data_IF_939360742789
#
_entry.id   IF_939360742789
#
_cell.length_a   1.000
_cell.length_b   1.000
_cell.length_c   1.000
_cell.angle_alpha   90.00
_cell.angle_beta   90.00
_cell.angle_gamma   90.00
#
_symmetry.space_group_name_H-M   'P 1'
#
loop_
_entity.id
_entity.type
_entity.pdbx_description
1 polymer ?
#
# COMPACT_ATOMS: atom_id res chain seq x y z
N UNK A 1 21.16 75.82 67.10
CA UNK A 1 20.09 75.38 67.85
C UNK A 1 18.54 75.21 67.22
N UNK A 2 17.83 74.60 66.28
CA UNK A 2 16.51 75.02 66.05
C UNK A 2 16.27 73.66 65.47
N UNK A 3 15.64 72.92 65.38
CA UNK A 3 15.30 72.20 64.73
C UNK A 3 14.13 72.77 63.97
N UNK A 4 14.40 72.25 62.59
CA UNK A 4 13.12 71.81 61.65
C UNK A 4 12.39 70.79 61.25
N UNK A 5 11.38 69.98 61.69
CA UNK A 5 10.76 69.15 61.28
C UNK A 5 10.17 69.38 59.74
N UNK A 6 10.48 68.93 58.61
CA UNK A 6 9.72 69.00 57.40
C UNK A 6 8.83 67.64 57.46
N UNK A 7 7.51 67.69 57.33
CA UNK A 7 6.73 66.22 57.06
C UNK A 7 6.71 66.31 55.81
N UNK A 8 6.45 65.06 55.29
CA UNK A 8 6.27 64.50 54.11
C UNK A 8 5.28 64.35 53.51
N UNK A 9 4.36 65.14 52.80
CA UNK A 9 2.92 64.62 52.29
C UNK A 9 3.26 63.04 51.70
N UNK A 10 2.94 62.11 51.54
CA UNK A 10 2.37 61.00 50.68
C UNK A 10 1.54 61.26 50.09
N UNK A 11 1.48 61.18 48.90
CA UNK A 11 -0.10 61.44 48.11
C UNK A 11 0.05 59.70 47.47
N UNK A 12 -0.87 58.95 48.21
CA UNK A 12 -0.87 57.74 47.23
C UNK A 12 -1.83 57.87 46.27
N UNK A 13 -0.57 57.63 44.85
CA UNK A 13 -1.65 57.33 43.34
C UNK A 13 -1.59 56.03 43.15
N UNK A 14 -3.00 55.84 43.31
CA UNK A 14 -3.83 54.40 43.15
C UNK A 14 -3.80 54.33 41.27
N UNK A 15 -2.82 53.22 41.06
CA UNK A 15 -2.71 52.84 40.05
C UNK A 15 -3.92 51.39 39.34
N UNK A 16 -4.73 52.25 38.53
CA UNK A 16 -6.26 51.41 38.60
C UNK A 16 -5.01 50.19 37.14
N UNK A 17 -4.70 49.36 37.46
CA UNK A 17 -4.10 47.85 36.36
C UNK A 17 -5.59 47.48 35.87
N UNK A 18 -6.13 48.03 34.69
CA UNK A 18 -6.75 47.27 33.82
C UNK A 18 -6.14 45.97 32.93
N UNK A 19 -6.23 44.78 34.04
CA UNK A 19 -6.08 44.27 33.08
C UNK A 19 -7.02 43.41 32.08
N UNK A 20 -6.47 43.44 30.61
CA UNK A 20 -7.38 43.26 29.63
C UNK A 20 -7.24 41.80 29.38
N UNK A 21 -7.90 40.73 29.73
CA UNK A 21 -7.79 39.54 29.55
C UNK A 21 -8.00 39.19 28.23
N UNK A 22 -7.19 38.91 27.26
CA UNK A 22 -6.86 38.33 25.85
C UNK A 22 -7.42 37.19 25.84
N UNK A 23 -8.68 36.39 25.59
CA UNK A 23 -9.38 35.33 24.95
C UNK A 23 -8.93 35.49 23.56
N UNK A 24 -7.90 34.61 23.39
CA UNK A 24 -7.14 34.15 22.42
C UNK A 24 -8.44 33.07 22.36
N UNK A 25 -9.48 32.57 21.16
CA UNK A 25 -10.48 31.38 20.54
C UNK A 25 -9.25 30.81 19.38
N UNK A 26 -8.67 29.66 20.37
CA UNK A 26 -7.77 28.71 19.46
C UNK A 26 -8.93 28.18 18.86
N UNK A 27 -9.58 28.48 17.31
CA UNK A 27 -10.32 27.80 16.11
C UNK A 27 -9.23 26.85 15.74
N UNK A 28 -9.53 25.30 16.55
CA UNK A 28 -8.93 24.12 16.24
C UNK A 28 -8.98 24.11 14.51
N UNK A 29 -8.33 24.23 13.77
CA UNK A 29 -8.43 23.69 12.33
C UNK A 29 -8.46 22.43 12.52
N UNK A 30 -9.02 21.73 12.40
CA UNK A 30 -9.55 20.35 11.99
C UNK A 30 -9.31 20.37 10.57
N UNK A 31 -7.80 19.64 10.15
CA UNK A 31 -7.80 19.36 9.04
C UNK A 31 -8.19 17.97 8.89
N UNK A 32 -9.60 17.84 7.86
CA UNK A 32 -10.35 17.17 7.64
C UNK A 32 -9.03 16.51 6.27
N UNK A 33 -8.52 15.52 6.68
CA UNK A 33 -7.78 14.68 5.76
C UNK A 33 -8.44 13.96 4.96
N UNK A 34 -8.81 14.74 3.43
CA UNK A 34 -9.65 14.06 3.00
C UNK A 34 -9.22 12.84 2.72
N UNK A 35 -9.34 11.32 2.65
CA UNK A 35 -9.08 10.50 2.12
C UNK A 35 -9.65 10.61 0.69
N UNK A 36 -8.86 10.10 -0.35
CA UNK A 36 -8.82 9.90 -1.65
C UNK A 36 -10.46 8.73 -1.56
N UNK A 37 -11.41 9.21 -2.38
CA UNK A 37 -12.47 7.83 -2.29
C UNK A 37 -12.41 6.37 -3.11
N UNK A 38 -11.47 5.65 -2.60
CA UNK A 38 -11.74 4.36 -2.54
C UNK A 38 -12.52 3.93 -3.98
N UNK A 39 -12.02 3.77 -5.03
CA UNK A 39 -12.82 3.13 -6.02
C UNK A 39 -13.04 1.64 -5.77
N UNK A 40 -14.61 1.35 -6.38
CA UNK A 40 -15.12 -0.25 -6.54
C UNK A 40 -15.76 -0.31 -8.15
N UNK A 41 -16.09 -1.76 -8.26
CA UNK A 41 -16.73 -2.39 -8.99
C UNK A 41 -16.14 -1.69 -10.75
N UNK A 42 -17.25 -1.07 -11.56
CA UNK A 42 -17.36 -0.36 -12.56
C UNK A 42 -16.72 1.19 -12.25
N UNK A 43 -15.96 1.79 -11.55
CA UNK A 43 -15.57 2.76 -11.39
C UNK A 43 -13.99 2.30 -11.45
N UNK A 44 -13.83 1.31 -10.88
CA UNK A 44 -12.15 0.65 -10.52
C UNK A 44 -11.74 0.03 -12.00
N UNK A 45 -12.86 -0.31 -12.25
CA UNK A 45 -12.83 -0.92 -14.07
C UNK A 45 -12.25 -0.22 -15.03
N UNK A 46 -13.11 0.88 -14.84
CA UNK A 46 -13.10 2.28 -15.81
C UNK A 46 -11.62 2.52 -15.81
N UNK A 47 -11.40 2.64 -14.74
CA UNK A 47 -10.14 3.29 -14.15
C UNK A 47 -8.62 3.00 -14.53
N UNK A 48 -8.73 1.62 -14.72
CA UNK A 48 -7.29 0.35 -14.82
C UNK A 48 -7.56 0.33 -16.47
N UNK A 49 -8.63 0.63 -17.17
CA UNK A 49 -8.66 0.61 -18.37
C UNK A 49 -8.07 1.25 -19.35
N UNK A 50 -8.08 2.47 -18.25
CA UNK A 50 -7.27 3.93 -18.75
C UNK A 50 -5.51 3.87 -18.73
N UNK A 51 -5.18 2.95 -17.93
CA UNK A 51 -3.94 2.51 -17.05
C UNK A 51 -3.55 3.36 -16.27
N UNK A 52 -2.10 3.46 -15.93
CA UNK A 52 -1.72 4.51 -14.82
C UNK A 52 -1.48 4.32 -13.58
N UNK A 53 -1.69 3.26 -13.32
CA UNK A 53 -1.72 2.54 -12.25
C UNK A 53 -0.70 1.53 -11.73
N UNK A 54 -0.34 1.17 -10.25
CA UNK A 54 0.47 -0.23 -10.28
C UNK A 54 -0.54 -0.82 -9.25
N UNK A 55 -0.60 -1.97 -9.76
CA UNK A 55 -1.15 -3.30 -9.39
C UNK A 55 0.07 -4.23 -8.17
N UNK A 56 -0.66 -4.31 -6.79
CA UNK A 56 0.56 -5.10 -6.04
C UNK A 56 -0.89 -5.97 -5.38
N UNK A 57 -0.43 -6.94 -5.94
CA UNK A 57 -1.21 -8.31 -5.38
C UNK A 57 -0.32 -9.13 -5.10
N UNK A 58 -0.99 -10.23 -3.63
CA UNK A 58 -0.53 -11.29 -3.15
C UNK A 58 -0.44 -12.34 -4.05
N UNK A 59 0.24 -13.23 -4.36
CA UNK A 59 -0.02 -14.52 -4.83
C UNK A 59 -1.05 -15.40 -4.28
N UNK A 60 -1.71 -15.94 -5.36
CA UNK A 60 -2.98 -16.81 -5.35
C UNK A 60 -2.92 -17.68 -4.38
N UNK A 61 -3.89 -19.05 -3.75
CA UNK A 61 -3.74 -19.57 -2.41
C UNK A 61 -3.05 -20.53 -2.70
N UNK A 62 -2.23 -20.76 -1.55
CA UNK A 62 -1.27 -21.59 -1.64
C UNK A 62 -1.13 -22.38 -0.54
N UNK A 63 -0.61 -23.84 0.10
CA UNK A 63 -0.94 -24.55 1.67
C UNK A 63 -0.28 -23.36 2.75
N UNK A 64 -0.72 -23.36 3.46
CA UNK A 64 -0.22 -22.51 5.21
C UNK A 64 1.09 -23.37 5.83
N UNK A 65 1.73 -24.24 5.10
CA UNK A 65 3.00 -25.12 5.53
C UNK A 65 4.22 -24.05 5.85
N UNK A 66 4.59 -24.11 7.07
CA UNK A 66 5.67 -23.40 7.67
C UNK A 66 7.24 -24.01 6.56
N UNK A 67 7.60 -23.13 5.92
CA UNK A 67 8.65 -23.23 4.92
C UNK A 67 9.72 -23.99 5.80
N UNK A 68 10.26 -24.77 5.02
CA UNK A 68 11.87 -25.53 5.52
C UNK A 68 12.67 -25.21 4.59
N UNK A 69 13.90 -25.36 4.57
CA UNK A 69 14.85 -25.29 4.00
C UNK A 69 15.17 -25.38 2.95
N UNK A 70 14.35 -26.94 2.63
CA UNK A 70 14.06 -27.41 1.07
C UNK A 70 13.13 -26.56 0.11
N UNK A 71 11.70 -25.96 1.00
CA UNK A 71 11.07 -25.47 0.66
C UNK A 71 10.77 -24.45 0.21
N UNK A 72 12.15 -23.56 1.09
CA UNK A 72 12.47 -22.52 0.64
C UNK A 72 13.00 -22.07 -0.28
N UNK A 73 14.04 -22.86 -0.81
CA UNK A 73 14.94 -22.87 -2.00
C UNK A 73 14.74 -22.48 -3.12
N UNK A 74 14.81 -21.73 -4.25
CA UNK A 74 13.99 -21.52 -5.33
C UNK A 74 14.97 -21.85 -6.52
N UNK A 75 16.02 -22.54 -6.59
CA UNK A 75 16.71 -23.31 -7.04
C UNK A 75 16.33 -24.87 -6.90
N UNK A 76 14.75 -25.09 -6.22
CA UNK A 76 14.30 -26.50 -6.15
C UNK A 76 12.85 -26.02 -6.63
N UNK A 77 12.37 -25.86 -7.68
CA UNK A 77 11.24 -25.56 -8.34
C UNK A 77 10.17 -26.92 -7.64
N UNK A 78 10.35 -28.48 -7.11
CA UNK A 78 9.64 -28.90 -7.08
C UNK A 78 9.09 -29.18 -5.57
N UNK A 79 10.20 -28.78 -4.67
CA UNK A 79 10.34 -28.58 -3.30
C UNK A 79 9.89 -27.56 -2.57
N UNK A 80 9.93 -25.83 -3.72
CA UNK A 80 9.02 -24.88 -3.00
C UNK A 80 7.50 -24.76 -2.85
N UNK A 81 7.00 -24.59 -2.02
CA UNK A 81 5.38 -23.98 -1.67
C UNK A 81 4.35 -23.86 -3.16
N UNK A 82 3.87 -24.77 -3.41
CA UNK A 82 3.21 -24.68 -4.77
C UNK A 82 1.32 -24.25 -4.50
N UNK A 83 1.18 -23.26 -5.85
CA UNK A 83 -0.18 -22.79 -5.12
C UNK A 83 -0.99 -24.30 -5.02
N UNK A 84 -2.27 -24.27 -4.37
CA UNK A 84 -3.12 -25.37 -4.33
C UNK A 84 -4.39 -25.08 -5.44
N UNK A 85 -5.43 -25.98 -5.22
CA UNK A 85 -6.15 -26.22 -6.89
C UNK A 85 -6.77 -24.71 -6.99
N UNK A 86 -7.74 -24.37 -5.87
CA UNK A 86 -7.91 -22.73 -5.89
C UNK A 86 -7.07 -21.75 -6.37
N UNK A 87 -5.78 -21.92 -5.90
CA UNK A 87 -5.13 -20.90 -6.38
C UNK A 87 -4.28 -21.08 -7.71
N UNK A 88 -4.65 -21.71 -8.48
CA UNK A 88 -4.57 -21.99 -9.84
C UNK A 88 -5.64 -21.72 -10.79
N UNK A 89 -7.05 -22.18 -10.05
CA UNK A 89 -8.00 -21.95 -10.85
C UNK A 89 -8.48 -20.31 -10.67
N UNK A 90 -8.28 -19.61 -9.67
CA UNK A 90 -8.85 -18.39 -9.65
C UNK A 90 -7.63 -17.13 -10.43
N UNK A 91 -6.01 -17.88 -10.47
CA UNK A 91 -5.11 -17.10 -10.61
C UNK A 91 -5.62 -17.66 -12.54
N UNK A 92 -5.70 -18.35 -13.10
CA UNK A 92 -6.67 -18.41 -14.24
C UNK A 92 -7.73 -17.55 -14.84
N UNK A 93 -8.54 -17.81 -13.78
CA UNK A 93 -9.82 -16.96 -14.01
C UNK A 93 -9.22 -15.67 -13.99
N UNK A 94 -8.83 -15.16 -13.15
CA UNK A 94 -8.41 -13.38 -12.95
C UNK A 94 -8.07 -13.47 -14.78
N UNK A 95 -7.26 -14.01 -14.88
CA UNK A 95 -6.29 -13.28 -16.17
C UNK A 95 -7.37 -13.98 -17.57
N UNK A 96 -8.40 -14.40 -17.56
CA UNK A 96 -9.45 -14.35 -18.26
C UNK A 96 -10.27 -13.29 -18.41
N UNK A 97 -10.46 -12.93 -17.05
CA UNK A 97 -11.31 -11.64 -16.79
C UNK A 97 -10.73 -10.15 -17.06
N UNK A 98 -9.10 -10.17 -16.49
CA UNK A 98 -7.91 -8.93 -17.08
C UNK A 98 -8.42 -8.97 -18.82
N UNK A 99 -8.00 -9.69 -19.60
CA UNK A 99 -8.07 -9.90 -20.91
C UNK A 99 -9.94 -9.23 -21.27
N UNK A 100 -10.58 -9.60 -21.08
CA UNK A 100 -12.25 -9.60 -21.33
C UNK A 100 -12.40 -8.11 -21.12
N UNK A 101 -12.00 -7.38 -19.79
CA UNK A 101 -12.04 -6.58 -19.38
C UNK A 101 -10.94 -5.40 -20.49
N UNK A 102 -10.41 -6.04 -20.84
CA UNK A 102 -9.58 -5.09 -21.77
C UNK A 102 -8.66 -4.16 -20.74
N UNK A 103 -8.48 -4.34 -19.51
CA UNK A 103 -7.32 -3.94 -19.09
C UNK A 103 -6.06 -4.04 -19.02
N UNK A 104 -5.15 -3.05 -19.66
CA UNK A 104 -3.79 -3.21 -20.61
C UNK A 104 -2.73 -3.29 -19.25
N UNK A 105 -2.36 -4.03 -19.60
CA UNK A 105 -0.91 -4.33 -18.76
C UNK A 105 0.85 -4.56 -19.41
N UNK A 106 1.05 -3.65 -18.82
CA UNK A 106 2.73 -2.80 -19.43
C UNK A 106 3.95 -3.74 -18.95
N UNK A 107 3.48 -3.80 -17.89
CA UNK A 107 5.12 -4.42 -16.70
C UNK A 107 4.16 -5.59 -15.86
N UNK A 108 4.76 -6.61 -16.00
CA UNK A 108 4.85 -7.97 -14.75
C UNK A 108 6.23 -7.50 -14.06
N UNK A 109 5.90 -7.46 -12.57
CA UNK A 109 6.92 -7.82 -11.98
C UNK A 109 7.15 -9.02 -10.78
N UNK A 110 7.64 -10.03 -10.57
CA UNK A 110 6.96 -10.79 -9.93
C UNK A 110 8.35 -11.16 -8.25
N UNK A 111 8.31 -11.66 -7.22
CA UNK A 111 8.92 -12.67 -6.23
C UNK A 111 9.37 -13.86 -7.36
N UNK A 112 10.38 -14.02 -7.12
CA UNK A 112 11.26 -15.00 -7.68
C UNK A 112 10.86 -16.63 -7.20
N UNK A 113 9.97 -16.30 -6.04
CA UNK A 113 9.20 -17.47 -5.77
C UNK A 113 8.11 -18.47 -6.66
N UNK A 114 8.09 -19.65 -6.72
CA UNK A 114 6.82 -20.50 -7.42
C UNK A 114 6.01 -20.05 -7.51
N UNK A 115 5.31 -19.49 -6.33
CA UNK A 115 4.12 -19.70 -6.12
C UNK A 115 3.31 -18.29 -6.82
N UNK A 116 4.65 -17.04 -6.91
CA UNK A 116 4.39 -15.92 -7.73
C UNK A 116 4.28 -15.89 -8.96
N UNK A 117 5.50 -16.55 -9.40
CA UNK A 117 5.31 -16.41 -10.87
C UNK A 117 4.57 -17.33 -11.49
N UNK A 118 4.11 -18.48 -11.01
CA UNK A 118 3.04 -19.76 -11.32
C UNK A 118 1.52 -18.29 -11.27
N UNK A 119 1.37 -17.87 -10.05
CA UNK A 119 -0.22 -16.85 -10.35
C UNK A 119 0.12 -16.08 -11.36
N UNK A 120 1.09 -15.43 -11.84
CA UNK A 120 1.04 -14.45 -13.02
C UNK A 120 1.18 -15.15 -14.50
N UNK A 121 1.96 -16.62 -14.79
CA UNK A 121 1.81 -17.49 -15.49
C UNK A 121 0.96 -18.03 -16.08
N UNK A 122 -0.01 -18.39 -14.71
CA UNK A 122 -1.81 -18.82 -15.17
C UNK A 122 -2.78 -17.68 -15.55
N UNK A 123 -2.03 -16.49 -14.76
CA UNK A 123 -3.26 -15.86 -15.40
C UNK A 123 -2.74 -15.02 -16.58
N UNK A 124 -1.69 -15.76 -17.42
CA UNK A 124 -1.12 -14.98 -18.56
C UNK A 124 -0.79 -13.63 -18.45
N UNK A 125 -0.08 -13.34 -17.57
CA UNK A 125 0.26 -11.74 -17.61
C UNK A 125 2.29 -12.60 -18.53
N UNK A 126 2.18 -11.61 -19.55
CA UNK A 126 3.14 -11.51 -20.18
C UNK A 126 4.23 -11.05 -19.31
N UNK A 127 5.54 -11.54 -20.05
CA UNK A 127 7.11 -11.53 -19.87
C UNK A 127 7.58 -11.00 -18.23
N UNK A 128 6.80 -11.38 -17.32
CA UNK A 128 7.21 -11.68 -15.80
C UNK A 128 8.73 -11.55 -15.54
N UNK A 129 8.64 -10.37 -14.98
CA UNK A 129 10.24 -10.04 -14.22
C UNK A 129 10.46 -10.65 -12.93
N UNK A 130 11.86 -11.07 -12.55
CA UNK A 130 12.26 -11.58 -11.06
C UNK A 130 12.50 -10.67 -10.52
N UNK A 131 12.21 -10.06 -9.21
CA UNK A 131 12.90 -9.41 -8.64
C UNK A 131 13.04 -9.64 -6.81
N UNK A 132 13.94 -9.36 -6.18
CA UNK A 132 14.19 -10.15 -5.39
C UNK A 132 13.57 -9.39 -3.99
N UNK A 133 13.34 -8.38 -3.77
CA UNK A 133 12.60 -7.78 -3.53
C UNK A 133 11.14 -7.81 -3.24
N UNK A 134 10.65 -8.18 -3.82
CA UNK A 134 9.51 -9.08 -4.18
C UNK A 134 9.69 -10.40 -3.08
N UNK A 135 10.70 -11.06 -3.30
CA UNK A 135 10.77 -12.17 -1.93
C UNK A 135 10.60 -12.01 -0.57
N UNK A 136 9.46 -13.10 -0.15
CA UNK A 136 9.11 -13.05 1.67
C UNK A 136 10.68 -13.55 2.82
N UNK A 137 11.63 -13.71 1.90
CA UNK A 137 12.79 -14.29 2.98
C UNK A 137 12.37 -15.66 3.14
N UNK A 138 12.00 -16.38 2.36
CA UNK A 138 11.09 -17.51 2.82
C UNK A 138 12.55 -18.63 1.80
N UNK A 139 13.57 -17.90 0.96
CA UNK A 139 14.45 -18.46 0.29
C UNK A 139 15.90 -18.26 1.46
N UNK A 140 16.11 -17.72 2.13
CA UNK A 140 16.59 -17.26 3.52
C UNK A 140 15.78 -17.36 5.11
N UNK A 141 15.02 -17.48 4.59
CA UNK A 141 14.24 -17.64 6.37
C UNK A 141 14.16 -16.55 7.03
N UNK A 142 14.76 -15.63 6.98
CA UNK A 142 15.04 -14.48 7.19
C UNK A 142 14.42 -13.31 7.28
N UNK A 143 13.22 -13.39 6.89
CA UNK A 143 11.90 -12.39 6.84
C UNK A 143 12.31 -11.26 5.75
N UNK A 144 11.36 -10.41 5.62
CA UNK A 144 11.46 -8.86 4.67
C UNK A 144 12.06 -8.20 5.40
N UNK A 145 13.11 -7.49 4.40
CA UNK A 145 13.57 -6.39 5.10
C UNK A 145 13.42 -5.26 5.11
N UNK A 146 13.74 -4.07 5.86
CA UNK A 146 13.10 -2.72 5.25
C UNK A 146 13.76 -2.08 4.43
N UNK A 147 14.73 -2.60 3.53
CA UNK A 147 14.71 -2.30 1.95
C UNK A 147 14.48 -3.04 1.03
N UNK A 148 13.34 -3.87 1.42
CA UNK A 148 12.41 -4.54 0.56
C UNK A 148 11.31 -3.81 0.44
N UNK A 149 10.96 -3.01 1.43
CA UNK A 149 9.94 -2.55 1.78
C UNK A 149 9.72 -1.39 1.28
N UNK A 150 11.19 -0.49 1.60
CA UNK A 150 11.15 0.85 0.78
C UNK A 150 11.34 0.72 -0.95
N UNK A 151 11.68 -0.55 -1.42
CA UNK A 151 11.56 -0.71 -2.57
C UNK A 151 10.47 -0.64 -3.35
N UNK A 152 9.68 -1.80 -2.50
CA UNK A 152 8.54 -1.43 -2.94
C UNK A 152 7.35 -0.34 -2.78
N UNK A 153 7.65 0.45 -1.62
CA UNK A 153 6.75 1.49 -1.52
C UNK A 153 7.46 2.54 -2.60
N UNK A 154 8.63 2.54 -2.62
CA UNK A 154 9.17 3.76 -3.96
C UNK A 154 8.27 2.91 -5.24
N UNK A 155 8.41 1.61 -5.64
CA UNK A 155 7.89 1.11 -7.07
C UNK A 155 6.23 1.33 -7.18
N UNK A 156 5.65 1.63 -6.18
CA UNK A 156 4.35 1.85 -6.24
C UNK A 156 3.95 3.26 -6.67
N UNK A 157 4.84 4.31 -6.85
CA UNK A 157 5.24 5.90 -7.54
C UNK A 157 5.56 5.19 -8.43
N UNK A 158 5.92 4.37 -9.50
CA UNK A 158 6.23 4.32 -10.91
C UNK A 158 5.20 4.34 -11.95
N UNK A 159 4.31 5.38 -11.90
CA UNK A 159 2.99 5.18 -12.83
C UNK A 159 3.28 4.56 -14.01
N UNK A 160 2.90 3.96 -15.10
CA UNK A 160 3.20 3.69 -16.44
C UNK A 160 2.51 4.61 -17.04
N UNK A 161 2.53 5.05 -18.07
CA UNK A 161 1.31 6.15 -19.09
C UNK A 161 0.47 4.74 -19.81
N UNK A 162 -0.66 5.04 -19.87
CA UNK A 162 -1.68 4.23 -21.27
C UNK A 162 -2.06 2.52 -20.07
N UNK A 163 -0.57 2.31 -19.74
CA UNK A 163 -1.17 0.71 -19.14
C UNK A 163 -1.26 0.66 -17.64
N UNK A 164 -1.07 -0.74 -17.14
CA UNK A 164 -0.76 -0.83 -15.89
C UNK A 164 0.43 -1.56 -15.33
N UNK A 165 1.22 -1.63 -14.21
CA UNK A 165 2.14 -2.34 -13.77
C UNK A 165 1.46 -3.24 -12.49
N UNK A 166 1.88 -5.17 -12.54
CA UNK A 166 1.74 -5.54 -11.71
C UNK A 166 2.40 -5.85 -11.16
N UNK A 167 2.78 -5.73 -10.03
CA UNK A 167 3.45 -6.64 -8.72
C UNK A 167 3.06 -7.83 -8.01
N UNK A 168 3.37 -9.20 -8.22
CA UNK A 168 2.99 -10.23 -7.26
C UNK A 168 4.39 -10.29 -6.21
N UNK A 169 3.82 -10.97 -5.23
CA UNK A 169 4.61 -10.57 -4.05
C UNK A 169 3.76 -11.44 -2.82
N UNK A 170 4.52 -11.54 -1.69
CA UNK A 170 3.47 -12.15 -0.56
C UNK A 170 3.23 -11.13 0.27
N UNK A 171 2.24 -11.35 1.14
CA UNK A 171 1.46 -10.72 3.00
C UNK A 171 2.88 -10.02 3.46
N UNK A 172 4.10 -11.00 3.74
CA UNK A 172 4.68 -10.13 4.61
C UNK A 172 5.45 -8.45 4.27
N UNK A 173 5.87 -8.93 2.64
CA UNK A 173 5.74 -7.91 1.98
C UNK A 173 5.26 -6.74 1.70
N UNK A 174 3.71 -7.24 1.34
CA UNK A 174 2.69 -5.50 1.98
C UNK A 174 2.54 -5.80 3.12
N UNK A 175 2.47 -5.98 4.37
CA UNK A 175 2.60 -5.79 5.48
C UNK A 175 3.90 -5.13 6.27
N UNK A 176 4.79 -5.20 5.64
CA UNK A 176 5.90 -4.83 6.19
C UNK A 176 6.13 -2.95 5.02
N UNK A 177 6.10 -3.14 4.12
CA UNK A 177 5.29 -1.81 2.79
C UNK A 177 4.16 -0.72 3.38
N UNK A 178 3.13 -1.33 3.77
CA UNK A 178 2.04 -0.70 3.83
C UNK A 178 1.07 -1.30 4.99
N UNK A 179 1.93 -1.22 6.28
CA UNK A 179 0.76 -1.77 7.46
C UNK A 179 0.03 -1.72 7.57
N UNK A 180 -0.94 -0.03 7.45
CA UNK A 180 -2.15 0.55 7.31
C UNK A 180 -3.04 -0.72 6.67
N UNK A 181 -2.37 -0.87 4.99
CA UNK A 181 -3.61 -1.32 4.31
C UNK A 181 -3.50 -2.96 4.36
N UNK A 182 -1.91 -3.30 5.17
CA UNK A 182 -2.02 -5.21 4.90
C UNK A 182 -3.21 -5.86 6.03
N UNK A 183 -4.13 -5.39 6.90
CA UNK A 183 -5.28 -6.20 7.86
C UNK A 183 -6.15 -6.76 6.63
N UNK A 184 -6.29 -7.69 7.17
CA UNK A 184 -7.32 -8.54 5.98
C UNK A 184 -6.96 -8.82 4.46
N UNK A 185 -5.77 -8.71 3.90
CA UNK A 185 -5.24 -9.07 2.65
C UNK A 185 -5.35 -10.86 2.16
N UNK A 186 -6.20 -10.75 1.65
CA UNK A 186 -6.57 -12.04 1.03
C UNK A 186 -5.44 -12.82 0.27
N UNK A 187 -5.33 -14.10 -0.25
CA UNK A 187 -4.78 -14.80 -1.07
C UNK A 187 -5.30 -13.71 -2.52
N UNK A 188 -4.32 -13.52 -3.49
CA UNK A 188 -4.40 -13.42 -4.53
C UNK A 188 -5.29 -12.04 -4.84
N UNK A 189 -5.56 -11.32 -3.55
CA UNK A 189 -6.03 -9.66 -3.67
C UNK A 189 -5.19 -8.53 -4.19
N UNK A 190 -5.63 -8.17 -4.97
CA UNK A 190 -4.96 -6.85 -5.62
C UNK A 190 -5.04 -5.48 -4.91
N UNK A 191 -4.04 -4.90 -4.85
CA UNK A 191 -4.28 -3.63 -4.15
C UNK A 191 -4.04 -2.39 -5.30
N UNK A 192 -4.36 -1.55 -5.35
CA UNK A 192 -4.22 -0.43 -6.63
C UNK A 192 -3.83 0.57 -6.28
N UNK A 193 -2.99 1.01 -6.40
CA UNK A 193 -2.25 2.46 -6.52
C UNK A 193 -2.63 3.12 -7.47
N UNK A 194 -2.72 4.16 -7.25
CA UNK A 194 -3.01 5.58 -8.09
C UNK A 194 -1.97 7.12 -7.44
N UNK A 195 -1.70 8.21 -8.51
CA UNK A 195 -1.26 9.33 -7.94
C UNK A 195 -1.51 9.68 -6.96
N UNK A 196 -0.95 10.24 -5.98
CA UNK A 196 -1.78 11.40 -4.63
C UNK A 196 -2.04 12.92 -5.19
N UNK A 197 -1.64 12.84 -6.33
CA UNK A 197 -1.26 14.48 -7.05
C UNK A 197 -0.35 15.24 -6.13
N UNK A 198 0.03 14.86 -5.23
CA UNK A 198 1.49 15.53 -4.37
C UNK A 198 3.03 14.95 -4.62
N UNK A 199 3.27 14.31 -5.83
CA UNK A 199 4.28 12.85 -5.99
C UNK A 199 4.30 11.64 -5.65
N UNK A 200 3.55 11.40 -4.93
CA UNK A 200 3.36 9.88 -4.16
C UNK A 200 2.34 9.22 -4.61
N UNK A 201 2.23 7.76 -3.79
CA UNK A 201 0.78 7.16 -4.09
C UNK A 201 -0.20 6.88 -2.97
N UNK A 202 -1.13 7.16 -3.76
CA UNK A 202 -2.35 6.43 -2.95
C UNK A 202 -2.80 5.07 -3.42
N UNK A 203 -3.65 4.54 -1.98
CA UNK A 203 -4.72 3.42 -2.42
C UNK A 203 -5.91 3.77 -2.87
N UNK A 204 -6.26 3.41 -4.30
CA UNK A 204 -7.30 4.20 -4.69
C UNK A 204 -8.78 2.85 -5.10
N UNK A 205 -8.00 1.47 -4.97
CA UNK A 205 -9.05 0.56 -5.09
C UNK A 205 -8.08 -0.95 -4.45
N UNK A 206 -9.03 -2.13 -4.30
CA UNK A 206 -8.91 -3.22 -3.67
C UNK A 206 -9.38 -4.34 -4.69
N UNK A 207 -9.07 -5.33 -5.10
CA UNK A 207 -10.28 -6.70 -5.88
C UNK A 207 -9.82 -8.01 -5.20
N UNK A 208 -10.68 -8.45 -4.53
CA UNK A 208 -10.31 -10.01 -4.58
C UNK A 208 -10.29 -10.74 -5.73
N UNK A 209 -9.33 -12.04 -5.62
CA UNK A 209 -8.84 -12.81 -6.92
C UNK A 209 -10.59 -13.30 -7.52
N UNK A 210 -11.10 -13.76 -6.61
CA UNK A 210 -12.45 -14.30 -6.67
C UNK A 210 -13.57 -12.81 -7.35
N UNK A 211 -13.20 -11.93 -7.18
CA UNK A 211 -14.52 -11.00 -7.27
C UNK A 211 -13.95 -10.14 -9.29
N UNK A 212 -13.11 -10.44 -9.97
CA UNK A 212 -12.55 -10.33 -11.36
C UNK A 212 -13.26 -10.87 -12.39
N UNK A 213 -13.65 -12.36 -12.65
CA UNK A 213 -14.74 -12.97 -12.80
C UNK A 213 -16.30 -12.45 -12.93
N UNK A 214 -16.77 -11.21 -11.81
CA UNK A 214 -17.60 -11.16 -11.64
C UNK A 214 -17.73 -9.30 -12.44
N UNK A 215 -16.91 -8.89 -12.27
CA UNK A 215 -16.96 -7.66 -13.00
C UNK A 215 -17.15 -7.32 -14.32
N UNK A 216 -17.50 -6.25 -14.50
CA UNK A 216 -18.30 -5.88 -15.78
C UNK A 216 -17.41 -4.64 -16.89
N UNK A 217 -17.75 -4.41 -18.00
CA UNK A 217 -17.73 -3.78 -18.96
C UNK A 217 -18.95 -2.20 -18.70
#
# INVERSE_FOLDING_TARGET
MSHWRMELIVQSRQWRTSVLLLVASMAGQHVVSAQTPTLSGDALIGALRQGGYVIVMRHASSPRDVPTKQTANPHNLKLERQLDESGRASATSMGVALRKLKIPIGAVLTSPTYRAVETARLARLENPKTYDELGDGGQSMQGVTEAQAAWLQKRVSDFPSGTNTVLVTHMPNIARAFPSLASGVSDGEALVFGADGKGGATLVGRIRIEEWPRLRL
#
